data_IF_080678883600
#
_entry.id   IF_080678883600
#
_cell.length_a   1.000
_cell.length_b   1.000
_cell.length_c   1.000
_cell.angle_alpha   90.00
_cell.angle_beta   90.00
_cell.angle_gamma   90.00
#
_symmetry.space_group_name_H-M   'P 1'
#
loop_
_entity.id
_entity.type
_entity.pdbx_description
1 polymer ?
#
# COMPACT_ATOMS: atom_id res chain seq x y z
N UNK A 1 -31.01 4.30 6.20
CA UNK A 1 -29.97 4.37 5.15
C UNK A 1 -28.90 4.19 6.09
N UNK A 2 -27.95 3.34 5.33
CA UNK A 2 -26.62 2.77 5.81
C UNK A 2 -25.58 3.37 5.84
N UNK A 3 -24.37 4.80 6.13
CA UNK A 3 -23.35 5.36 6.04
C UNK A 3 -22.78 4.21 6.10
N UNK A 4 -22.00 3.93 4.88
CA UNK A 4 -20.74 3.46 4.17
C UNK A 4 -19.48 4.31 5.01
N UNK A 5 -19.15 4.02 5.91
CA UNK A 5 -17.62 4.39 6.17
C UNK A 5 -16.71 5.63 6.16
N UNK A 6 -17.20 6.69 6.87
CA UNK A 6 -16.59 7.89 7.07
C UNK A 6 -16.31 7.96 9.01
N UNK A 7 -14.56 6.66 8.07
CA UNK A 7 -14.00 6.10 9.31
C UNK A 7 -12.58 7.42 9.08
N UNK A 8 -11.92 7.79 10.10
CA UNK A 8 -10.31 8.45 10.14
C UNK A 8 -9.67 6.95 9.94
N UNK A 9 -9.02 7.21 8.57
CA UNK A 9 -7.99 6.62 7.98
C UNK A 9 -8.28 5.39 7.33
N UNK A 10 -9.67 5.64 6.44
CA UNK A 10 -9.51 5.32 5.54
C UNK A 10 -8.65 5.71 4.31
N UNK A 11 -8.62 4.64 3.24
CA UNK A 11 -8.24 5.28 1.71
C UNK A 11 -8.83 5.85 1.10
N UNK A 12 -8.99 6.45 -0.28
CA UNK A 12 -9.33 7.53 -0.65
C UNK A 12 -9.11 7.84 -2.20
N UNK A 13 -9.64 7.51 -3.48
CA UNK A 13 -9.59 8.93 -4.29
C UNK A 13 -10.17 9.64 -4.26
N UNK A 14 -9.45 11.21 -4.76
CA UNK A 14 -10.41 12.38 -5.31
C UNK A 14 -10.65 12.13 -6.70
N UNK A 15 -12.07 11.89 -6.92
CA UNK A 15 -12.66 11.37 -8.41
C UNK A 15 -13.41 12.64 -8.53
N UNK A 16 -13.50 13.49 -8.17
CA UNK A 16 -14.06 15.06 -8.43
C UNK A 16 -13.86 16.19 -7.23
N UNK A 17 -14.39 17.15 -7.54
CA UNK A 17 -14.28 18.43 -6.85
C UNK A 17 -15.32 19.21 -6.38
N UNK A 18 -16.64 19.06 -7.20
CA UNK A 18 -17.58 20.45 -7.14
C UNK A 18 -18.35 20.18 -6.02
N UNK A 19 -18.28 19.30 -4.93
CA UNK A 19 -18.82 19.67 -3.90
C UNK A 19 -17.58 20.28 -2.97
N UNK A 20 -16.66 20.14 -2.81
CA UNK A 20 -15.30 20.34 -2.32
C UNK A 20 -15.33 22.31 -1.79
N UNK A 21 -14.66 22.61 -1.10
CA UNK A 21 -14.64 24.08 -0.44
C UNK A 21 -13.74 24.96 -1.94
N UNK A 22 -14.46 26.34 -2.17
CA UNK A 22 -13.90 26.54 -3.48
C UNK A 22 -12.48 27.02 -4.04
N UNK A 23 -11.73 26.95 -2.11
CA UNK A 23 -10.11 27.27 -2.35
C UNK A 23 -9.29 25.85 -3.04
N UNK A 24 -10.33 24.88 -2.73
CA UNK A 24 -9.56 23.47 -2.99
C UNK A 24 -10.00 23.40 -4.28
N UNK A 25 -11.03 23.78 -4.95
CA UNK A 25 -11.64 23.54 -6.44
C UNK A 25 -10.61 24.61 -7.27
N UNK A 26 -9.65 25.61 -7.11
CA UNK A 26 -9.14 25.90 -7.39
C UNK A 26 -7.93 25.40 -8.21
N UNK A 27 -7.71 24.01 -7.65
CA UNK A 27 -6.79 22.70 -7.84
C UNK A 27 -7.25 21.82 -8.69
N UNK A 28 -8.65 22.04 -9.23
CA UNK A 28 -8.69 20.49 -9.75
C UNK A 28 -8.05 19.74 -10.17
N UNK A 29 -7.53 20.41 -11.57
CA UNK A 29 -6.37 19.82 -12.22
C UNK A 29 -5.89 18.72 -11.71
N UNK A 30 -4.83 19.17 -10.21
CA UNK A 30 -4.17 18.58 -9.83
C UNK A 30 -4.45 17.74 -8.68
N UNK A 31 -5.92 17.46 -8.58
CA UNK A 31 -6.24 17.45 -7.40
C UNK A 31 -7.08 16.28 -7.93
N UNK A 32 -7.78 15.80 -8.42
CA UNK A 32 -8.58 14.53 -9.16
C UNK A 32 -7.77 13.89 -9.94
N UNK A 33 -7.91 12.35 -9.60
CA UNK A 33 -7.05 11.24 -10.00
C UNK A 33 -6.08 10.83 -8.53
N UNK A 34 -5.43 12.04 -7.70
CA UNK A 34 -4.82 11.74 -6.56
C UNK A 34 -5.32 10.80 -5.08
N UNK A 35 -4.55 10.34 -4.79
CA UNK A 35 -4.93 9.28 -3.47
C UNK A 35 -4.62 9.54 -2.25
N UNK A 36 -5.12 9.37 -1.02
CA UNK A 36 -4.73 9.36 0.40
C UNK A 36 -5.19 8.62 1.37
N UNK A 37 -5.05 9.50 2.17
CA UNK A 37 -5.52 9.26 3.65
C UNK A 37 -6.50 9.85 4.09
N UNK A 38 -7.82 9.63 4.86
CA UNK A 38 -8.75 10.78 5.48
C UNK A 38 -7.96 10.65 6.79
N UNK A 39 -7.21 11.71 7.60
CA UNK A 39 -6.46 12.12 8.62
C UNK A 39 -7.31 12.89 9.51
N UNK A 40 -8.72 13.54 9.40
CA UNK A 40 -9.62 13.84 10.21
C UNK A 40 -10.89 14.18 9.51
N UNK A 41 -12.02 14.38 10.30
CA UNK A 41 -13.61 14.93 9.70
C UNK A 41 -13.80 16.17 9.75
N UNK A 42 -14.25 16.94 8.87
CA UNK A 42 -15.08 18.25 9.47
C UNK A 42 -16.06 18.58 9.09
N UNK A 43 -16.60 19.57 9.78
CA UNK A 43 -17.79 20.35 9.31
C UNK A 43 -19.04 19.16 9.49
N UNK A 44 -19.22 18.65 10.53
CA UNK A 44 -19.96 17.57 10.95
C UNK A 44 -20.39 16.51 10.22
N UNK A 45 -18.92 15.80 9.90
CA UNK A 45 -19.03 14.81 8.75
C UNK A 45 -19.60 14.88 7.18
N UNK A 46 -19.46 16.02 7.14
CA UNK A 46 -19.04 16.71 5.02
C UNK A 46 -18.20 16.98 4.60
N UNK A 47 -16.99 16.68 5.13
CA UNK A 47 -15.90 17.00 4.67
C UNK A 47 -14.88 15.85 5.68
N UNK A 48 -13.90 15.27 4.46
CA UNK A 48 -13.13 14.68 4.68
C UNK A 48 -11.84 15.33 4.83
N UNK A 49 -10.32 15.68 5.41
CA UNK A 49 -9.44 15.88 5.43
C UNK A 49 -7.99 14.95 5.25
N UNK A 50 -8.39 15.38 3.95
CA UNK A 50 -7.18 14.33 3.48
C UNK A 50 -5.52 14.46 3.20
N UNK A 51 -4.90 13.68 3.48
CA UNK A 51 -3.72 13.35 3.25
C UNK A 51 -3.25 12.79 2.07
N UNK A 52 -2.44 13.65 1.44
CA UNK A 52 -2.38 12.84 -0.31
C UNK A 52 -1.20 11.86 -0.21
N UNK A 53 -1.06 11.04 -1.08
CA UNK A 53 -0.06 10.02 -1.03
C UNK A 53 1.29 11.22 -2.07
N UNK A 54 2.49 10.72 -1.71
CA UNK A 54 3.37 11.25 -2.28
C UNK A 54 5.16 12.17 -1.50
N UNK A 55 5.57 12.23 -2.43
CA UNK A 55 6.96 12.87 -1.97
C UNK A 55 6.36 14.51 -1.37
N UNK A 56 7.13 15.41 -0.40
CA UNK A 56 6.39 16.24 -0.35
C UNK A 56 7.12 17.58 -1.65
N UNK A 57 8.12 16.97 -2.36
CA UNK A 57 8.55 17.74 -3.31
C UNK A 57 7.81 17.76 -4.71
N UNK A 58 6.94 16.53 -4.60
CA UNK A 58 5.96 16.92 -5.68
C UNK A 58 4.29 17.79 -5.67
N UNK A 59 4.33 17.75 -4.43
CA UNK A 59 2.97 18.29 -4.06
C UNK A 59 3.03 19.82 -4.22
N UNK A 60 2.04 20.61 -4.87
CA UNK A 60 1.77 21.97 -5.04
C UNK A 60 2.13 22.34 -4.15
N UNK A 61 2.90 23.71 -3.71
CA UNK A 61 2.84 24.26 -2.69
C UNK A 61 3.49 23.73 -1.31
N UNK A 62 3.92 22.20 -1.49
CA UNK A 62 4.39 21.43 -0.15
C UNK A 62 2.94 21.45 0.74
N UNK A 63 1.83 21.73 -0.13
CA UNK A 63 0.35 21.44 0.47
C UNK A 63 0.01 19.74 0.79
N UNK A 64 -0.08 19.09 1.97
CA UNK A 64 -0.09 17.54 2.21
C UNK A 64 -1.78 17.30 2.59
N UNK A 65 -2.43 18.15 2.89
CA UNK A 65 -3.89 17.62 3.62
C UNK A 65 -4.91 18.87 3.05
N UNK A 66 -5.65 18.27 2.43
CA UNK A 66 -6.80 18.77 1.77
C UNK A 66 -8.42 18.63 2.36
N UNK A 67 -8.76 19.86 2.45
CA UNK A 67 -10.60 19.48 2.59
C UNK A 67 -10.42 19.17 1.42
N UNK A 68 -12.00 17.85 1.22
CA UNK A 68 -12.46 17.30 0.44
C UNK A 68 -13.53 17.21 0.82
N UNK A 69 -15.01 17.42 -0.14
CA UNK A 69 -16.72 16.61 0.35
C UNK A 69 -16.52 15.45 0.41
N UNK A 70 -17.21 14.38 0.92
CA UNK A 70 -17.57 12.72 0.66
C UNK A 70 -17.90 12.38 -0.43
N UNK A 71 -19.03 13.39 -0.94
CA UNK A 71 -19.05 13.09 -2.71
C UNK A 71 -17.68 13.00 -3.78
N UNK A 72 -17.44 13.75 -3.43
CA UNK A 72 -15.85 13.83 -4.18
C UNK A 72 -14.86 12.71 -3.75
N UNK A 73 -15.32 11.84 -3.10
CA UNK A 73 -14.10 11.09 -3.18
C UNK A 73 -14.86 9.75 -3.04
N UNK A 74 -13.88 8.84 -4.00
CA UNK A 74 -14.29 7.77 -3.70
C UNK A 74 -13.58 6.76 -2.39
N UNK A 75 -14.21 6.32 -1.44
CA UNK A 75 -13.85 5.11 -0.94
C UNK A 75 -12.84 4.25 -1.06
N UNK A 76 -12.07 3.52 -1.39
CA UNK A 76 -11.55 1.97 -1.51
C UNK A 76 -11.06 1.72 -0.64
N UNK A 77 -11.50 0.42 -0.07
CA UNK A 77 -10.60 -0.43 0.27
C UNK A 77 -9.28 -0.28 -0.53
N UNK A 78 -8.20 0.48 -0.29
CA UNK A 78 -6.69 -0.86 0.17
C UNK A 78 -7.13 -2.09 0.49
N UNK A 79 -7.93 -2.75 0.09
CA UNK A 79 -7.65 -4.60 0.27
C UNK A 79 -5.19 -4.19 0.45
N UNK A 80 -5.07 -4.54 1.01
CA UNK A 80 -3.96 -4.58 0.84
C UNK A 80 -4.20 -6.08 0.35
N UNK A 81 -4.34 -6.23 -0.97
CA UNK A 81 -5.45 -6.91 -2.34
C UNK A 81 -4.74 -8.39 -1.10
N UNK A 82 -6.05 -9.13 -1.44
CA UNK A 82 -5.87 -10.35 -0.40
C UNK A 82 -4.26 -10.73 -0.84
N UNK A 83 -3.54 -11.13 0.18
CA UNK A 83 -1.83 -11.80 0.10
C UNK A 83 -2.65 -12.60 -0.69
N UNK A 84 -2.82 -13.32 -1.76
CA UNK A 84 -3.21 -14.07 -2.43
C UNK A 84 -2.18 -15.40 -1.77
N UNK A 85 -2.76 -15.87 -0.73
CA UNK A 85 -1.75 -16.69 0.10
C UNK A 85 -1.74 -18.15 -0.40
N UNK A 86 -2.57 -18.39 -1.22
CA UNK A 86 -2.61 -19.22 -2.50
C UNK A 86 -1.37 -19.18 -3.80
N UNK A 87 -0.67 -17.98 -3.92
CA UNK A 87 -0.37 -18.27 -5.45
C UNK A 87 1.46 -17.80 -5.66
N UNK A 88 1.90 -17.34 -4.01
CA UNK A 88 3.12 -16.65 -4.30
C UNK A 88 4.10 -16.65 -2.59
N UNK A 89 5.56 -17.47 -3.22
CA UNK A 89 5.85 -17.01 -1.98
C UNK A 89 6.78 -15.68 -1.46
N UNK A 90 6.65 -15.93 -0.33
CA UNK A 90 7.36 -14.50 0.46
C UNK A 90 9.05 -14.68 0.36
N UNK A 91 9.35 -13.43 0.63
CA UNK A 91 10.44 -13.28 0.68
C UNK A 91 11.38 -13.60 2.12
N UNK A 92 12.65 -14.62 2.04
CA UNK A 92 13.38 -14.44 3.25
C UNK A 92 14.52 -14.27 3.26
N UNK A 93 15.13 -13.77 4.34
CA UNK A 93 16.79 -13.59 4.31
C UNK A 93 17.76 -14.48 4.67
N UNK A 94 18.26 -15.24 4.63
CA UNK A 94 19.77 -15.94 4.91
C UNK A 94 20.30 -15.29 5.13
N UNK A 95 21.41 -14.79 6.51
CA UNK A 95 22.14 -13.80 7.23
C UNK A 95 21.60 -12.38 6.76
N UNK A 96 22.06 -11.81 7.90
CA UNK A 96 21.85 -10.51 8.61
C UNK A 96 22.61 -9.20 8.02
N UNK A 97 23.71 -9.54 7.03
CA UNK A 97 24.66 -8.44 6.49
C UNK A 97 24.61 -8.61 4.99
N UNK A 98 25.79 -7.80 4.35
CA UNK A 98 25.52 -7.35 3.38
C UNK A 98 25.73 -8.23 2.18
N UNK A 99 26.44 -9.86 2.42
CA UNK A 99 26.07 -11.03 1.91
C UNK A 99 24.19 -11.68 2.05
N UNK A 100 23.26 -11.25 2.51
CA UNK A 100 22.20 -11.48 2.30
C UNK A 100 21.59 -12.36 1.30
N UNK A 101 20.91 -13.15 1.19
CA UNK A 101 20.48 -13.84 -0.02
C UNK A 101 18.96 -14.27 0.12
N UNK A 102 18.04 -13.86 -0.75
CA UNK A 102 17.30 -13.94 -1.01
C UNK A 102 16.76 -15.41 -1.33
N UNK A 103 15.68 -15.30 -0.21
CA UNK A 103 14.96 -16.82 -0.45
C UNK A 103 13.34 -17.06 -0.57
N UNK A 104 12.85 -17.70 -1.26
CA UNK A 104 11.59 -18.22 -1.54
C UNK A 104 10.94 -18.97 0.22
N UNK A 105 9.70 -18.50 0.32
CA UNK A 105 9.12 -18.77 1.95
C UNK A 105 7.85 -18.90 1.81
N UNK A 106 7.03 -20.27 2.18
CA UNK A 106 6.12 -19.99 2.02
C UNK A 106 5.13 -19.33 3.76
N UNK A 107 3.61 -18.52 2.99
CA UNK A 107 3.41 -18.45 4.24
C UNK A 107 3.30 -18.67 5.67
N UNK A 108 3.74 -18.24 6.63
CA UNK A 108 3.29 -18.75 8.03
C UNK A 108 4.91 -19.77 8.11
N UNK A 109 5.84 -20.05 7.35
CA UNK A 109 7.18 -20.58 7.57
C UNK A 109 8.39 -19.76 7.90
N UNK A 110 8.71 -19.98 9.00
CA UNK A 110 10.50 -19.31 8.57
C UNK A 110 11.97 -20.65 7.88
N UNK A 111 11.55 -21.67 7.44
CA UNK A 111 11.97 -22.20 6.65
C UNK A 111 11.98 -21.68 5.31
N UNK A 112 13.11 -21.89 4.34
CA UNK A 112 12.66 -21.56 2.87
C UNK A 112 12.56 -22.82 2.01
N UNK A 113 11.98 -22.73 1.05
CA UNK A 113 11.90 -23.94 -0.28
C UNK A 113 12.93 -24.59 -0.63
N UNK A 114 14.34 -24.38 -0.07
CA UNK A 114 15.43 -25.06 -0.19
C UNK A 114 16.10 -25.49 0.67
N UNK A 115 15.45 -25.10 2.14
CA UNK A 115 15.15 -25.91 3.40
C UNK A 115 16.05 -25.49 4.37
N UNK A 116 16.59 -23.77 3.67
CA UNK A 116 17.63 -23.07 4.46
C UNK A 116 16.35 -22.24 5.59
N UNK A 117 17.02 -21.56 6.95
CA UNK A 117 16.63 -21.11 7.79
C UNK A 117 16.85 -19.78 7.09
N UNK A 118 15.27 -18.74 7.24
CA UNK A 118 15.36 -17.73 7.13
C UNK A 118 15.07 -16.49 7.88
N UNK A 119 15.29 -15.49 7.81
CA UNK A 119 15.07 -14.03 8.60
C UNK A 119 12.91 -13.53 7.74
N UNK A 120 12.02 -13.79 7.75
CA UNK A 120 10.97 -13.07 7.02
C UNK A 120 11.09 -11.82 7.66
N UNK A 121 10.76 -10.72 6.96
CA UNK A 121 11.16 -9.32 6.94
C UNK A 121 9.59 -8.47 6.99
N UNK A 122 8.69 -8.77 7.93
CA UNK A 122 7.68 -8.04 7.99
C UNK A 122 8.18 -6.67 8.24
N UNK A 123 7.53 -5.71 7.14
CA UNK A 123 7.58 -4.22 6.99
C UNK A 123 5.68 -4.22 7.78
N UNK A 124 5.79 -3.34 8.67
CA UNK A 124 4.08 -3.17 8.97
C UNK A 124 2.82 -4.45 8.75
N UNK A 125 3.36 -5.42 8.81
CA UNK A 125 2.01 -6.48 8.56
C UNK A 125 2.14 -6.71 7.05
N UNK A 126 3.20 -6.58 6.43
CA UNK A 126 3.25 -7.04 5.23
C UNK A 126 4.35 -7.43 4.69
N UNK A 127 4.36 -9.03 4.35
CA UNK A 127 5.28 -9.83 3.93
C UNK A 127 5.99 -9.16 2.13
N UNK A 128 7.31 -9.02 1.98
CA UNK A 128 7.43 -8.57 0.25
C UNK A 128 7.37 -9.76 -0.24
N UNK A 129 6.88 -9.85 -1.92
CA UNK A 129 7.09 -10.85 -2.08
C UNK A 129 8.29 -11.76 -2.58
N UNK A 130 8.73 -12.66 -3.03
CA UNK A 130 9.92 -13.31 -3.52
C UNK A 130 10.29 -13.14 -4.66
N UNK A 131 11.09 -12.74 -5.46
CA UNK A 131 11.28 -12.07 -7.15
C UNK A 131 12.51 -13.17 -7.41
N UNK A 132 12.09 -14.11 -8.26
CA UNK A 132 13.11 -14.79 -9.11
C UNK A 132 14.04 -14.20 -9.82
N UNK A 133 13.84 -12.89 -10.05
CA UNK A 133 14.72 -12.29 -10.69
C UNK A 133 15.66 -11.27 -10.07
N UNK A 134 15.69 -11.05 -8.40
CA UNK A 134 16.48 -10.44 -7.94
C UNK A 134 17.79 -10.73 -7.93
N UNK A 135 18.69 -10.14 -7.95
CA UNK A 135 20.66 -10.45 -8.39
C UNK A 135 20.47 -11.03 -7.30
N UNK A 136 20.25 -11.26 -5.93
CA UNK A 136 20.81 -12.05 -4.65
C UNK A 136 19.49 -13.14 -4.64
N UNK A 137 18.40 -13.16 -5.29
CA UNK A 137 17.84 -14.53 -5.32
C UNK A 137 18.45 -16.00 -5.20
N UNK A 138 18.21 -16.55 -4.45
CA UNK A 138 18.94 -18.23 -4.49
C UNK A 138 18.51 -18.86 -5.33
N UNK A 139 19.12 -19.36 -6.06
CA UNK A 139 18.74 -20.48 -7.49
C UNK A 139 18.03 -21.22 -7.27
N UNK A 140 18.31 -21.77 -6.19
CA UNK A 140 17.53 -22.85 -5.82
C UNK A 140 16.15 -22.80 -5.74
N UNK A 141 16.09 -21.62 -4.78
CA UNK A 141 14.17 -21.31 -4.26
C UNK A 141 13.83 -20.90 -5.79
N UNK A 142 14.67 -20.19 -6.68
CA UNK A 142 13.98 -20.02 -7.64
C UNK A 142 13.71 -21.22 -8.67
N UNK A 143 14.32 -22.01 -8.69
CA UNK A 143 14.13 -23.55 -9.49
C UNK A 143 12.73 -24.17 -9.23
N UNK A 144 12.49 -24.02 -7.71
CA UNK A 144 11.29 -24.68 -7.18
C UNK A 144 10.26 -23.59 -7.18
N UNK A 145 10.56 -22.79 -6.95
CA UNK A 145 9.16 -21.68 -7.40
C UNK A 145 8.94 -21.83 -8.37
N UNK A 146 9.68 -22.11 -9.85
CA UNK A 146 9.12 -22.34 -11.04
C UNK A 146 8.01 -23.68 -11.62
N UNK A 147 8.41 -24.46 -9.95
CA UNK A 147 7.53 -25.99 -10.33
C UNK A 147 5.58 -25.39 -9.94
N UNK A 148 4.97 -25.92 -11.67
CA UNK A 148 3.53 -25.91 -10.90
C UNK A 148 3.30 -27.26 -9.30
N UNK A 149 3.02 -26.57 -8.55
CA UNK A 149 2.35 -27.45 -7.57
C UNK A 149 0.99 -28.29 -7.65
#
# INVERSE_FOLDING_TARGET
MTTAGSTTGGRVKIVDILHSPARTRAFASWLIGQRGKVVSILRNGTLALVELDGEPSELLGGARRWPIHWDDLLVYTVDAGPVNLEDGYRLGLSSLKRNAVQHAVQAGSRTSLCGKPVHPLPICDWSMPFSPRATRACPACVRLAAQPS
#
